data_IF_980929691587
#
_entry.id   IF_980929691587
#
_cell.length_a   1.000
_cell.length_b   1.000
_cell.length_c   1.000
_cell.angle_alpha   90.00
_cell.angle_beta   90.00
_cell.angle_gamma   90.00
#
_symmetry.space_group_name_H-M   'P 1'
#
loop_
_entity.id
_entity.type
_entity.pdbx_description
1 polymer ?
#
# COMPACT_ATOMS: atom_id res chain seq x y z
N UNK A 1 -1.51 17.89 -31.08
CA UNK A 1 -0.96 18.68 -29.92
C UNK A 1 -2.11 18.14 -28.39
N UNK A 2 -1.72 18.16 -27.45
CA UNK A 2 -1.94 17.93 -26.10
C UNK A 2 -1.44 18.85 -25.24
N UNK A 3 -3.03 19.51 -25.23
CA UNK A 3 -2.89 20.63 -24.19
C UNK A 3 -3.22 20.17 -22.51
N UNK A 4 -2.04 20.39 -21.61
CA UNK A 4 -1.88 19.95 -20.20
C UNK A 4 -2.22 20.73 -19.55
N UNK A 5 -3.30 20.62 -18.31
CA UNK A 5 -4.18 21.39 -17.38
C UNK A 5 -2.40 22.09 -16.37
N UNK A 6 -2.98 23.07 -16.12
CA UNK A 6 -1.97 23.78 -15.37
C UNK A 6 -1.47 22.82 -14.08
N UNK A 7 -2.33 22.37 -13.29
CA UNK A 7 -1.66 21.91 -12.16
C UNK A 7 -1.04 20.44 -12.60
N UNK A 8 -1.33 19.68 -13.79
CA UNK A 8 0.20 18.96 -14.02
C UNK A 8 1.58 19.20 -14.56
N UNK A 9 1.50 20.19 -15.29
CA UNK A 9 2.66 21.42 -15.60
C UNK A 9 3.16 21.88 -14.36
N UNK A 10 2.63 21.74 -13.31
CA UNK A 10 3.21 22.69 -12.36
C UNK A 10 3.65 21.45 -11.20
N UNK A 11 3.10 20.19 -11.39
CA UNK A 11 3.56 19.36 -10.79
C UNK A 11 5.14 18.26 -11.33
N UNK A 12 5.10 18.83 -12.76
CA UNK A 12 6.28 17.98 -13.71
C UNK A 12 7.37 19.02 -13.25
N UNK A 13 7.24 20.20 -13.39
CA UNK A 13 7.79 21.48 -12.94
C UNK A 13 8.64 21.82 -11.53
N UNK A 14 7.97 21.24 -10.58
CA UNK A 14 8.29 21.32 -9.31
C UNK A 14 8.98 19.69 -8.77
N UNK A 15 8.54 18.78 -9.38
CA UNK A 15 9.14 17.21 -8.89
C UNK A 15 9.84 16.60 -9.98
N UNK A 16 9.93 17.27 -11.45
CA UNK A 16 10.24 16.62 -12.43
C UNK A 16 12.00 17.37 -12.83
N UNK A 17 11.82 18.38 -12.92
CA UNK A 17 12.58 19.47 -13.68
C UNK A 17 14.03 18.92 -13.10
N UNK A 18 14.56 18.28 -12.79
CA UNK A 18 16.15 17.03 -12.49
C UNK A 18 15.98 16.03 -13.05
N UNK A 19 14.93 15.35 -13.55
CA UNK A 19 14.91 13.93 -13.73
C UNK A 19 15.14 13.84 -15.31
N UNK A 20 15.51 12.21 -15.36
CA UNK A 20 15.74 12.35 -16.62
C UNK A 20 14.51 11.74 -17.42
N UNK A 21 14.16 12.57 -18.70
CA UNK A 21 12.82 12.23 -18.99
C UNK A 21 12.49 10.92 -20.48
N UNK A 22 11.79 10.11 -20.06
CA UNK A 22 11.70 9.31 -20.99
C UNK A 22 10.54 9.62 -22.19
N UNK A 23 10.31 9.31 -23.47
CA UNK A 23 9.45 9.35 -24.37
C UNK A 23 8.07 8.97 -23.73
N UNK A 24 6.99 10.54 -23.75
CA UNK A 24 5.63 9.79 -23.35
C UNK A 24 5.02 8.63 -23.77
N UNK A 25 4.37 8.09 -23.31
CA UNK A 25 3.05 6.91 -23.70
C UNK A 25 1.95 7.29 -23.65
N UNK A 26 0.82 6.92 -25.26
CA UNK A 26 -0.48 6.99 -24.49
C UNK A 26 -1.16 5.43 -24.14
N UNK A 27 -1.49 5.60 -22.79
CA UNK A 27 -1.92 4.10 -22.59
C UNK A 27 -3.89 4.42 -22.40
N UNK A 28 -4.64 3.27 -22.64
CA UNK A 28 -5.92 2.92 -22.40
C UNK A 28 -6.41 2.57 -21.73
N UNK A 29 -7.33 3.02 -20.83
CA UNK A 29 -7.81 2.39 -19.50
C UNK A 29 -9.39 2.07 -19.52
N UNK A 30 -10.02 1.73 -19.52
CA UNK A 30 -11.15 1.31 -20.05
C UNK A 30 -11.65 2.10 -21.12
N UNK A 31 -12.29 3.29 -20.87
CA UNK A 31 -12.84 4.33 -21.97
C UNK A 31 -11.93 6.11 -21.83
N UNK A 32 -10.91 5.65 -20.54
CA UNK A 32 -10.13 6.68 -20.97
C UNK A 32 -8.56 6.58 -21.68
N UNK A 33 -7.92 7.53 -22.20
CA UNK A 33 -6.70 7.77 -22.58
C UNK A 33 -6.15 8.62 -21.53
N UNK A 34 -5.00 7.58 -21.49
CA UNK A 34 -3.95 8.60 -20.15
C UNK A 34 -2.91 8.58 -20.96
N UNK A 35 -1.93 10.14 -21.00
CA UNK A 35 -0.61 10.11 -21.14
C UNK A 35 0.24 10.21 -20.31
N UNK A 36 1.44 9.46 -20.06
CA UNK A 36 2.23 8.92 -18.99
C UNK A 36 3.32 9.44 -19.46
N UNK A 37 3.57 10.32 -18.67
CA UNK A 37 5.44 10.92 -18.87
C UNK A 37 6.00 9.77 -17.88
N UNK A 38 6.99 9.00 -18.09
CA UNK A 38 8.24 8.57 -17.48
C UNK A 38 9.37 9.41 -16.96
N UNK A 39 9.50 9.18 -15.32
CA UNK A 39 10.98 10.04 -15.38
C UNK A 39 11.96 9.21 -14.64
N UNK A 40 12.97 9.02 -14.60
CA UNK A 40 14.02 8.56 -14.07
C UNK A 40 14.55 9.19 -13.09
N UNK A 41 14.92 9.16 -11.72
CA UNK A 41 14.96 9.72 -10.55
C UNK A 41 16.10 8.75 -9.55
N UNK A 42 17.68 9.38 -10.12
CA UNK A 42 18.58 8.79 -9.07
C UNK A 42 19.07 8.76 -8.01
N UNK A 43 18.67 7.75 -6.98
CA UNK A 43 18.54 7.42 -5.92
C UNK A 43 19.95 6.84 -5.14
N UNK A 44 20.58 7.99 -4.69
CA UNK A 44 21.68 7.24 -3.99
C UNK A 44 21.37 6.49 -2.67
N UNK A 45 21.78 5.47 -2.18
CA UNK A 45 21.49 4.87 -0.39
C UNK A 45 23.07 5.14 -0.05
N UNK A 46 22.62 5.63 1.35
CA UNK A 46 24.01 5.45 1.96
C UNK A 46 24.68 4.12 2.59
N UNK A 47 25.39 3.63 2.24
CA UNK A 47 25.65 2.47 2.82
C UNK A 47 26.87 1.95 4.23
N UNK A 48 25.14 2.11 4.93
CA UNK A 48 25.54 1.55 6.33
C UNK A 48 26.24 -0.14 6.60
N UNK A 49 26.79 -0.35 7.14
CA UNK A 49 27.06 -1.41 7.80
C UNK A 49 25.51 -2.09 8.41
N UNK A 50 25.80 -3.32 7.72
CA UNK A 50 24.64 -4.06 8.33
C UNK A 50 24.59 -4.82 9.54
N UNK A 51 25.55 -4.20 10.44
CA UNK A 51 25.61 -4.42 11.78
C UNK A 51 25.34 -2.91 12.68
N UNK A 52 25.46 -1.58 11.90
CA UNK A 52 25.01 -0.84 12.73
C UNK A 52 23.71 0.11 11.97
N UNK A 53 22.64 -1.16 11.31
CA UNK A 53 21.47 -0.46 10.42
C UNK A 53 20.22 -0.66 11.84
N UNK A 54 19.64 0.39 11.69
CA UNK A 54 18.30 0.44 12.26
C UNK A 54 17.39 0.16 11.56
N UNK A 55 16.49 -1.25 12.08
CA UNK A 55 16.18 -2.13 11.45
C UNK A 55 14.37 -1.36 11.74
N UNK A 56 13.33 -1.32 10.83
CA UNK A 56 12.07 -1.71 11.34
C UNK A 56 11.26 -2.84 10.53
N UNK A 57 11.30 -3.95 11.67
CA UNK A 57 10.84 -5.01 11.33
C UNK A 57 9.19 -4.49 11.06
N UNK A 58 8.19 -5.55 10.53
CA UNK A 58 7.00 -5.37 10.08
C UNK A 58 6.48 -6.25 10.14
N UNK A 59 5.24 -6.73 10.53
CA UNK A 59 4.33 -8.12 10.69
C UNK A 59 3.24 -7.47 10.20
N UNK A 60 2.15 -8.07 9.04
CA UNK A 60 1.09 -7.51 9.09
C UNK A 60 0.42 -8.61 8.75
N UNK A 61 -0.92 -8.16 10.06
CA UNK A 61 -1.95 -8.94 10.15
C UNK A 61 -3.32 -8.75 10.05
N UNK A 62 -4.04 -9.43 10.43
CA UNK A 62 -5.93 -9.74 9.94
C UNK A 62 -6.66 -8.33 10.87
N UNK A 63 -6.15 -8.75 12.37
CA UNK A 63 -6.09 -8.08 13.67
C UNK A 63 -5.89 -6.60 13.44
N UNK A 64 -4.46 -5.97 13.46
CA UNK A 64 -4.14 -5.60 13.19
C UNK A 64 -3.66 -5.27 11.56
N UNK A 65 -3.36 -3.98 11.25
CA UNK A 65 -3.36 -4.02 9.82
C UNK A 65 -1.58 -3.91 9.44
N UNK A 66 -0.76 -3.76 10.49
CA UNK A 66 0.40 -3.68 11.03
C UNK A 66 1.26 -3.61 12.44
N UNK A 67 2.27 -4.43 12.56
CA UNK A 67 2.55 -3.92 14.04
C UNK A 67 4.22 -3.85 13.48
N UNK A 68 4.55 -2.61 14.08
CA UNK A 68 6.03 -2.16 13.73
C UNK A 68 6.40 -2.38 14.67
N UNK A 69 8.35 -2.78 14.55
CA UNK A 69 9.68 -2.77 15.80
C UNK A 69 9.98 -2.22 15.22
N UNK A 70 10.89 -0.93 15.97
CA UNK A 70 12.11 -0.52 15.74
C UNK A 70 13.07 -0.89 16.41
N UNK A 71 14.31 -1.77 15.75
CA UNK A 71 15.17 -2.52 16.46
C UNK A 71 16.78 -1.95 16.14
N UNK A 72 17.78 -1.45 17.21
CA UNK A 72 18.73 -0.67 17.51
C UNK A 72 19.81 -2.39 16.79
N UNK A 73 21.06 -1.86 16.21
CA UNK A 73 22.21 -2.45 16.02
C UNK A 73 22.60 -3.60 17.32
N UNK A 74 22.74 -3.49 18.06
CA UNK A 74 22.45 -3.67 19.71
C UNK A 74 21.34 -5.47 20.14
N UNK A 75 20.42 -4.97 18.94
CA UNK A 75 19.30 -5.80 19.29
C UNK A 75 17.68 -5.30 20.58
N UNK A 76 18.19 -4.08 20.91
CA UNK A 76 17.58 -3.43 21.44
C UNK A 76 16.12 -2.93 20.45
N UNK A 77 15.00 -3.01 21.31
CA UNK A 77 13.80 -2.76 21.00
C UNK A 77 13.72 -1.09 21.43
N UNK A 78 13.93 0.17 20.59
CA UNK A 78 13.27 0.97 20.89
C UNK A 78 11.83 2.07 20.56
N UNK A 79 11.13 1.32 19.95
CA UNK A 79 10.15 1.05 19.48
C UNK A 79 9.12 0.43 19.00
N UNK A 80 7.49 0.96 19.11
CA UNK A 80 6.36 -0.19 18.80
C UNK A 80 5.19 0.63 18.53
N UNK A 81 5.04 0.13 16.67
CA UNK A 81 3.48 0.77 16.56
C UNK A 81 2.85 -0.50 15.83
N UNK A 82 1.47 -0.13 16.94
CA UNK A 82 0.43 -1.12 15.96
C UNK A 82 -0.35 -0.35 15.19
N UNK A 83 -0.59 -0.57 14.38
CA UNK A 83 -1.66 0.34 12.79
C UNK A 83 -2.89 -0.59 12.86
N UNK A 84 -3.98 0.57 13.41
CA UNK A 84 -5.63 -0.59 13.53
C UNK A 84 -6.39 0.66 12.92
N UNK A 85 -6.74 0.79 11.83
CA UNK A 85 -7.56 1.44 11.11
C UNK A 85 -8.84 0.70 11.67
N UNK A 86 -9.44 0.77 12.26
CA UNK A 86 -10.82 0.10 13.01
C UNK A 86 -12.24 0.97 12.13
N UNK A 87 -11.83 2.14 11.94
CA UNK A 87 -12.79 2.48 11.24
C UNK A 87 -13.00 2.81 9.93
N UNK A 88 -11.86 2.14 9.31
CA UNK A 88 -11.82 1.58 7.95
C UNK A 88 -12.17 0.46 7.59
N UNK A 89 -11.83 -0.38 8.49
CA UNK A 89 -12.05 -2.08 8.49
C UNK A 89 -13.71 -2.26 8.81
N UNK A 90 -14.65 -1.00 9.43
CA UNK A 90 -15.66 -0.77 10.08
C UNK A 90 -16.64 -1.17 8.82
N UNK A 91 -15.97 0.19 7.68
CA UNK A 91 -16.55 0.69 6.84
C UNK A 91 -16.52 -0.65 5.62
N UNK A 92 -15.53 -1.11 5.79
CA UNK A 92 -14.99 -2.05 4.68
C UNK A 92 -16.06 -3.49 5.01
N UNK A 93 -16.36 -3.53 6.28
CA UNK A 93 -17.14 -4.55 6.85
C UNK A 93 -18.85 -4.32 6.22
N UNK A 94 -19.14 -3.53 6.88
CA UNK A 94 -20.61 -2.31 6.22
C UNK A 94 -20.66 -2.59 4.65
N UNK A 95 -20.05 -2.27 3.92
CA UNK A 95 -20.20 -2.92 2.36
C UNK A 95 -19.97 -4.12 1.79
N UNK A 96 -19.33 -5.08 2.62
CA UNK A 96 -19.20 -6.18 2.49
C UNK A 96 -20.50 -7.00 2.76
N UNK A 97 -21.30 -6.51 3.99
CA UNK A 97 -22.50 -7.00 4.21
C UNK A 97 -23.98 -6.54 3.15
N UNK A 98 -23.15 -5.44 2.45
CA UNK A 98 -24.51 -4.68 1.56
C UNK A 98 -24.05 -5.83 0.25
N UNK A 99 -22.85 -6.45 -0.26
CA UNK A 99 -22.72 -7.16 -1.24
C UNK A 99 -23.38 -8.31 -0.50
N UNK A 100 -23.38 -8.71 0.18
CA UNK A 100 -23.68 -10.16 1.38
C UNK A 100 -25.21 -10.20 0.90
N UNK A 101 -26.19 -9.35 1.41
CA UNK A 101 -27.57 -9.04 1.32
C UNK A 101 -28.10 -9.17 0.03
N UNK A 102 -27.52 -7.94 -0.93
CA UNK A 102 -27.34 -8.40 -2.62
C UNK A 102 -27.20 -9.62 -2.90
N UNK A 103 -26.56 -10.60 -2.71
CA UNK A 103 -26.49 -11.82 -3.33
C UNK A 103 -27.51 -12.73 -2.48
N UNK A 104 -27.82 -12.28 -1.37
CA UNK A 104 -28.80 -13.18 -0.60
C UNK A 104 -30.18 -13.14 -1.66
N UNK A 105 -30.53 -11.88 -1.62
CA UNK A 105 -31.57 -11.55 -2.10
C UNK A 105 -31.66 -11.85 -4.34
N UNK A 106 -30.93 -12.68 -4.43
CA UNK A 106 -30.98 -13.05 -5.37
C UNK A 106 -30.24 -12.44 -6.57
N UNK A 107 -29.55 -10.91 -6.21
CA UNK A 107 -28.54 -10.73 -7.59
C UNK A 107 -27.03 -11.31 -7.51
N UNK A 108 -27.28 -12.14 -9.16
CA UNK A 108 -25.80 -12.73 -9.30
C UNK A 108 -24.82 -12.02 -10.05
N UNK A 109 -24.79 -10.68 -9.81
CA UNK A 109 -23.17 -9.98 -9.86
C UNK A 109 -23.70 -8.49 -9.49
N UNK A 110 -22.67 -7.96 -8.68
CA UNK A 110 -22.62 -7.02 -7.97
C UNK A 110 -21.35 -5.89 -7.96
N UNK A 111 -21.33 -5.38 -8.93
CA UNK A 111 -20.02 -4.74 -9.62
C UNK A 111 -19.81 -3.83 -9.19
N UNK A 112 -20.98 -2.80 -8.80
CA UNK A 112 -20.92 -1.33 -8.66
C UNK A 112 -20.37 -1.72 -6.58
N UNK A 113 -21.23 -2.39 -6.32
CA UNK A 113 -20.83 -2.60 -4.78
C UNK A 113 -19.48 -3.67 -4.76
N UNK A 114 -18.85 -4.74 -5.30
CA UNK A 114 -17.48 -4.62 -5.01
C UNK A 114 -16.71 -3.72 -5.46
N UNK A 115 -16.67 -2.80 -6.41
CA UNK A 115 -16.20 -2.02 -6.71
C UNK A 115 -15.67 -0.81 -5.61
N UNK A 116 -16.44 -0.40 -5.26
CA UNK A 116 -16.66 -0.09 -3.55
C UNK A 116 -15.98 -0.63 -2.66
N UNK A 117 -16.15 -2.17 -2.62
CA UNK A 117 -15.40 -2.92 -1.21
C UNK A 117 -13.78 -2.74 -1.89
N UNK A 118 -13.29 -3.14 -2.93
CA UNK A 118 -12.33 -3.05 -3.66
C UNK A 118 -11.34 -1.78 -3.35
N UNK A 119 -12.58 -0.82 -3.47
CA UNK A 119 -11.74 1.30 -2.91
C UNK A 119 -11.23 1.22 -1.91
N UNK A 120 -12.22 0.96 -0.99
CA UNK A 120 -12.25 0.66 0.49
C UNK A 120 -10.80 0.07 0.96
N UNK A 121 -10.67 -1.34 0.31
CA UNK A 121 -9.79 -2.02 1.07
C UNK A 121 -8.25 -1.56 0.01
N UNK A 122 -8.17 -1.17 -1.19
CA UNK A 122 -6.87 -0.44 -1.34
C UNK A 122 -6.98 1.33 -0.47
N UNK A 123 -7.60 1.85 -0.02
CA UNK A 123 -7.61 2.84 0.97
C UNK A 123 -7.32 2.31 2.05
N UNK A 124 -7.44 1.33 2.16
CA UNK A 124 -6.66 0.71 4.02
C UNK A 124 -5.13 0.45 3.95
N UNK A 125 -4.84 -0.36 2.34
CA UNK A 125 -3.51 -0.44 2.12
C UNK A 125 -2.85 0.63 1.79
N UNK A 126 -3.02 1.85 1.28
CA UNK A 126 -2.40 3.45 1.11
C UNK A 126 -1.64 3.55 2.94
N UNK A 127 -3.07 3.68 3.03
CA UNK A 127 -2.98 4.18 4.21
C UNK A 127 -2.45 3.38 5.81
N UNK A 128 -2.09 2.14 5.20
CA UNK A 128 -1.75 1.43 6.49
C UNK A 128 0.07 1.17 5.78
N UNK A 129 0.36 0.94 4.61
CA UNK A 129 1.72 1.46 3.83
C UNK A 129 2.57 3.06 4.74
N UNK A 130 1.43 4.06 4.46
CA UNK A 130 1.73 5.65 5.10
C UNK A 130 2.08 5.54 6.50
N UNK A 131 1.50 4.57 7.56
CA UNK A 131 1.79 4.43 8.91
C UNK A 131 3.05 3.82 9.17
N UNK A 132 3.49 2.90 8.15
CA UNK A 132 4.69 1.96 8.19
C UNK A 132 6.05 3.22 7.61
N UNK A 133 5.85 3.59 6.83
CA UNK A 133 6.85 4.54 6.35
C UNK A 133 6.98 6.03 6.92
N UNK A 134 5.73 6.65 7.60
CA UNK A 134 6.21 7.62 8.68
C UNK A 134 6.58 6.81 10.22
N UNK A 135 6.47 6.07 10.38
CA UNK A 135 7.03 5.18 11.35
C UNK A 135 8.56 4.88 11.50
N UNK A 136 8.62 4.39 10.40
CA UNK A 136 10.22 4.16 10.19
C UNK A 136 11.02 5.04 10.06
N UNK A 137 10.59 6.87 8.92
CA UNK A 137 11.33 7.81 8.97
C UNK A 137 11.24 8.90 10.10
N UNK A 138 10.33 8.39 11.36
CA UNK A 138 10.60 8.78 12.70
C UNK A 138 11.21 8.42 13.45
N UNK A 139 11.77 7.30 13.23
CA UNK A 139 13.25 6.42 13.64
C UNK A 139 14.24 6.71 12.98
N UNK A 140 14.54 7.41 11.94
CA UNK A 140 15.65 6.97 10.41
C UNK A 140 16.26 5.61 10.49
N UNK A 141 14.93 4.68 10.61
CA UNK A 141 15.48 3.45 9.97
C UNK A 141 16.12 3.48 8.35
N UNK A 142 16.87 2.30 8.54
CA UNK A 142 17.73 2.44 7.21
C UNK A 142 17.31 1.42 6.37
N UNK A 143 16.62 0.68 6.92
CA UNK A 143 15.97 -0.83 6.31
C UNK A 143 14.41 -1.12 7.03
N UNK A 144 13.59 -1.37 6.10
CA UNK A 144 12.30 -2.04 6.62
C UNK A 144 12.13 -3.56 5.88
N UNK A 145 11.64 -4.33 7.29
CA UNK A 145 11.85 -5.87 7.00
C UNK A 145 10.49 -6.27 7.18
N UNK A 146 9.91 -7.04 6.44
CA UNK A 146 8.74 -7.52 5.91
C UNK A 146 9.03 -9.13 6.46
N UNK A 147 8.11 -9.87 7.54
CA UNK A 147 7.89 -11.40 7.54
C UNK A 147 7.63 -11.82 6.04
N UNK A 148 8.40 -13.18 5.67
CA UNK A 148 7.96 -13.66 4.54
C UNK A 148 6.36 -14.48 5.11
N UNK A 149 5.75 -14.38 4.64
CA UNK A 149 3.93 -14.85 4.90
C UNK A 149 4.23 -16.11 3.28
N UNK A 150 4.72 -17.15 3.52
CA UNK A 150 3.80 -18.11 2.18
C UNK A 150 2.10 -18.37 2.52
N UNK A 151 1.69 -17.59 2.12
CA UNK A 151 0.02 -18.58 1.98
C UNK A 151 -0.31 -19.35 0.85
N UNK A 152 0.46 -20.20 0.41
CA UNK A 152 0.47 -20.99 -0.47
C UNK A 152 -0.83 -22.26 0.04
N UNK A 153 -1.50 -22.44 1.52
CA UNK A 153 -2.27 -23.36 1.64
C UNK A 153 -3.93 -22.87 1.26
N UNK A 154 -4.97 -23.96 1.58
CA UNK A 154 -6.33 -23.53 1.44
C UNK A 154 -6.82 -23.12 2.50
N UNK A 155 -7.43 -22.34 1.46
CA UNK A 155 -7.69 -20.91 2.54
C UNK A 155 -9.33 -21.40 3.39
N UNK A 156 -9.43 -22.65 4.04
CA UNK A 156 -10.37 -22.92 4.34
C UNK A 156 -11.18 -22.28 6.25
N UNK A 157 -12.43 -22.33 6.03
CA UNK A 157 -13.07 -22.14 7.31
C UNK A 157 -13.63 -20.88 7.11
N UNK A 158 -14.07 -19.89 8.63
CA UNK A 158 -14.87 -18.82 8.51
C UNK A 158 -13.77 -17.67 8.59
N UNK A 159 -12.89 -17.84 8.41
CA UNK A 159 -11.70 -16.91 8.17
C UNK A 159 -11.77 -16.21 6.73
N UNK A 160 -11.78 -17.51 5.74
CA UNK A 160 -11.76 -17.41 4.34
C UNK A 160 -11.84 -16.10 3.31
N UNK A 161 -13.02 -15.45 4.03
CA UNK A 161 -13.30 -13.66 3.24
C UNK A 161 -12.34 -12.78 4.01
N UNK A 162 -11.94 -13.04 5.25
CA UNK A 162 -10.97 -12.09 5.40
C UNK A 162 -9.24 -12.41 4.59
N UNK A 163 -8.94 -13.38 4.74
CA UNK A 163 -7.71 -13.91 4.00
C UNK A 163 -7.87 -13.56 2.55
N UNK A 164 -8.90 -13.69 1.90
CA UNK A 164 -8.93 -13.54 0.51
C UNK A 164 -9.35 -12.22 0.23
N UNK A 165 -9.33 -11.01 1.20
CA UNK A 165 -9.41 -9.74 0.86
C UNK A 165 -8.21 -8.60 1.61
N UNK A 166 -7.40 -9.81 2.23
CA UNK A 166 -6.39 -9.06 2.72
C UNK A 166 -4.85 -8.92 1.69
N UNK A 167 -4.80 -7.70 1.51
CA UNK A 167 -3.69 -7.54 0.33
C UNK A 167 -2.46 -7.26 0.89
N UNK A 168 -1.46 -8.51 1.44
CA UNK A 168 0.00 -8.01 2.12
C UNK A 168 0.77 -7.44 0.97
N UNK A 169 0.31 -8.14 -0.15
CA UNK A 169 1.75 -7.74 -0.78
C UNK A 169 1.28 -6.28 -1.51
N UNK A 170 -0.02 -6.07 -1.79
CA UNK A 170 -0.21 -4.26 -2.10
C UNK A 170 0.62 -3.50 -0.83
N UNK A 171 -0.02 -3.85 0.56
CA UNK A 171 0.73 -3.26 1.38
C UNK A 171 2.70 -3.18 1.06
N UNK A 172 2.96 -3.89 0.84
CA UNK A 172 4.46 -4.30 0.41
C UNK A 172 5.13 -3.54 -0.73
N UNK A 173 4.34 -4.23 -1.64
CA UNK A 173 4.43 -3.11 -2.59
C UNK A 173 4.39 -1.50 -2.59
N UNK A 174 3.27 -0.99 -2.40
CA UNK A 174 3.13 0.52 -1.70
C UNK A 174 4.42 0.86 -0.59
N UNK A 175 4.64 0.05 0.08
CA UNK A 175 6.20 0.61 0.91
C UNK A 175 7.84 0.58 0.25
N UNK A 176 7.87 -0.35 -0.84
CA UNK A 176 8.81 -0.70 -1.45
C UNK A 176 9.01 0.80 -2.48
N UNK A 177 7.99 1.33 -3.03
CA UNK A 177 7.47 2.36 -3.98
C UNK A 177 7.67 3.84 -3.66
N UNK A 178 8.16 3.55 -2.29
CA UNK A 178 8.15 5.20 -1.28
C UNK A 178 9.40 5.50 -0.64
#
# INVERSE_FOLDING_TARGET
>A
DVELNYQDVKYIKNHCKFKKEYVPTLNKQGKCWYLVFPFEDKVEFQKVDIQDQVICAVDLGLNNNATCSIMQSDGTVVGRKFVNLATEKDHLYKALNRVKKAQQNGARRCPTLWKHVNDLNTDISRKTAKEIIDFAVLYNADVIVFEHLDTQGKKNGKGKQKLALWRKQEIQKLVEHK
#
